data_IF_163099868286
#
_entry.id   IF_163099868286
#
_cell.length_a   1.000
_cell.length_b   1.000
_cell.length_c   1.000
_cell.angle_alpha   90.00
_cell.angle_beta   90.00
_cell.angle_gamma   90.00
#
_symmetry.space_group_name_H-M   'P 1'
#
loop_
_entity.id
_entity.type
_entity.pdbx_description
1 polymer ?
#
# COMPACT_ATOMS: atom_id res chain seq x y z
N UNK A 1 3.91 -1.30 -22.66
CA UNK A 1 3.19 -0.16 -22.23
C UNK A 1 2.96 -0.05 -20.86
N UNK A 2 3.16 1.16 -20.00
CA UNK A 2 2.47 0.85 -18.54
C UNK A 2 0.84 1.12 -18.68
N UNK A 3 0.47 0.34 -18.07
CA UNK A 3 -1.33 0.64 -17.92
C UNK A 3 -1.71 1.76 -17.12
N UNK A 4 -1.68 2.81 -17.31
CA UNK A 4 -1.97 3.82 -16.21
C UNK A 4 -3.29 4.09 -15.75
N UNK A 5 -4.41 2.77 -16.33
CA UNK A 5 -5.68 2.99 -15.97
C UNK A 5 -5.55 3.11 -14.09
N UNK A 6 -6.77 3.32 -13.48
CA UNK A 6 -6.72 3.00 -12.17
C UNK A 6 -7.12 1.52 -11.75
N UNK A 7 -7.09 0.51 -12.88
CA UNK A 7 -7.15 -0.68 -12.70
C UNK A 7 -5.15 -1.43 -12.71
N UNK A 8 -4.55 -0.63 -13.51
CA UNK A 8 -3.30 -1.08 -13.86
C UNK A 8 -2.38 -0.66 -12.74
N UNK A 9 -2.69 0.81 -12.12
CA UNK A 9 -2.24 1.48 -11.09
C UNK A 9 -2.81 0.59 -9.77
N UNK A 10 -3.55 -0.03 -8.95
CA UNK A 10 -4.28 -0.82 -8.24
C UNK A 10 -3.20 -2.25 -8.30
N UNK A 11 -3.26 -2.95 -9.01
CA UNK A 11 -2.27 -4.20 -9.72
C UNK A 11 -0.86 -3.56 -9.96
N UNK A 12 0.04 -2.48 -9.83
CA UNK A 12 0.86 -2.58 -9.72
C UNK A 12 1.89 -2.70 -8.22
N UNK A 13 0.11 -1.67 -7.46
CA UNK A 13 0.64 -1.67 -6.13
C UNK A 13 0.43 -2.92 -5.38
N UNK A 14 -0.54 -4.09 -5.92
CA UNK A 14 -0.84 -5.32 -5.38
C UNK A 14 0.81 -6.15 -5.68
N UNK A 15 1.49 -5.98 -6.67
CA UNK A 15 2.36 -6.58 -7.52
C UNK A 15 3.24 -6.95 -6.56
N UNK A 16 3.65 -5.22 -5.84
CA UNK A 16 4.91 -4.61 -4.90
C UNK A 16 4.74 -4.94 -3.82
N UNK A 17 3.31 -5.23 -3.02
CA UNK A 17 3.32 -6.10 -1.96
C UNK A 17 3.47 -7.29 -1.90
N UNK A 18 3.24 -8.20 -3.17
CA UNK A 18 3.73 -9.27 -2.99
C UNK A 18 5.36 -9.65 -3.49
N UNK A 19 5.80 -9.16 -4.44
CA UNK A 19 7.14 -8.71 -4.08
C UNK A 19 7.95 -8.32 -3.49
N UNK A 20 7.65 -7.28 -2.33
CA UNK A 20 8.42 -6.91 -1.16
C UNK A 20 7.94 -8.18 -0.15
N UNK A 21 6.91 -8.78 0.19
CA UNK A 21 7.37 -9.69 1.03
C UNK A 21 7.76 -10.62 0.89
N UNK A 22 7.48 -11.40 -0.43
CA UNK A 22 8.57 -12.55 -0.59
C UNK A 22 9.94 -12.57 -0.42
N UNK A 23 10.32 -10.94 -0.12
CA UNK A 23 11.88 -10.63 -0.09
C UNK A 23 12.08 -10.73 1.56
N UNK A 24 11.20 -10.83 2.31
CA UNK A 24 10.87 -10.81 3.54
C UNK A 24 11.41 -12.20 4.38
N UNK A 25 12.19 -12.47 4.80
CA UNK A 25 12.44 -13.86 5.82
C UNK A 25 11.57 -13.32 6.87
N UNK A 26 10.88 -14.75 6.98
CA UNK A 26 9.68 -14.77 8.17
C UNK A 26 8.34 -14.32 7.95
N UNK A 27 7.98 -13.31 6.99
CA UNK A 27 6.82 -13.16 6.41
C UNK A 27 5.68 -14.00 6.05
N UNK A 28 6.31 -15.43 5.11
CA UNK A 28 5.59 -16.18 4.68
C UNK A 28 4.63 -16.19 3.45
N UNK A 29 3.95 -16.80 2.68
CA UNK A 29 3.05 -16.21 2.16
C UNK A 29 2.14 -15.44 2.38
N UNK A 30 1.24 -14.02 1.57
CA UNK A 30 0.06 -13.12 1.81
C UNK A 30 -1.01 -14.12 1.79
N UNK A 31 -1.58 -13.80 2.57
CA UNK A 31 -3.05 -14.36 2.04
C UNK A 31 -3.78 -12.73 1.58
N UNK A 32 -4.15 -13.07 0.30
CA UNK A 32 -4.76 -11.87 -0.02
C UNK A 32 -6.39 -12.06 -0.10
N UNK A 33 -7.21 -11.54 0.41
CA UNK A 33 -8.39 -11.91 0.85
C UNK A 33 -9.43 -9.87 0.71
N UNK A 34 -10.84 -10.02 0.74
CA UNK A 34 -11.36 -8.62 0.67
C UNK A 34 -11.72 -8.03 2.42
N UNK A 35 -11.83 -7.15 2.62
CA UNK A 35 -11.68 -6.44 3.97
C UNK A 35 -12.72 -5.03 3.30
N UNK A 36 -14.11 -4.83 3.44
CA UNK A 36 -14.57 -3.79 3.27
C UNK A 36 -15.23 -3.49 1.71
N UNK A 37 -14.72 -4.78 1.21
CA UNK A 37 -14.86 -4.74 -0.56
C UNK A 37 -13.45 -4.23 -0.93
N UNK A 38 -12.66 -3.83 -0.10
CA UNK A 38 -11.45 -3.72 -0.70
C UNK A 38 -10.34 -4.52 -0.92
N UNK A 39 -9.47 -4.93 -1.38
CA UNK A 39 -8.01 -5.90 -1.54
C UNK A 39 -7.41 -5.73 -0.35
N UNK A 40 -7.18 -6.79 0.46
CA UNK A 40 -6.34 -6.58 1.60
C UNK A 40 -5.37 -8.04 1.65
N UNK A 41 -4.03 -7.75 2.11
CA UNK A 41 -3.08 -8.86 2.05
C UNK A 41 -2.46 -8.67 3.90
N UNK A 42 -2.61 -9.82 3.90
CA UNK A 42 -2.39 -10.47 5.39
C UNK A 42 -1.66 -11.64 5.58
N UNK A 43 -0.85 -11.25 6.30
CA UNK A 43 0.09 -12.46 6.76
C UNK A 43 -0.41 -13.69 7.93
N UNK A 44 -1.22 -14.34 7.47
CA UNK A 44 -2.36 -14.81 8.61
C UNK A 44 -1.86 -16.21 8.65
N UNK A 45 -0.72 -16.63 8.35
CA UNK A 45 0.33 -17.85 9.36
C UNK A 45 0.93 -17.47 10.19
N UNK A 46 2.01 -15.97 9.39
CA UNK A 46 3.25 -15.75 10.53
C UNK A 46 2.49 -14.56 11.56
N UNK A 47 1.55 -14.08 11.27
CA UNK A 47 1.01 -12.85 11.61
C UNK A 47 2.18 -11.62 12.08
N UNK A 48 3.01 -11.29 11.19
CA UNK A 48 4.21 -10.77 11.37
C UNK A 48 3.48 -9.02 11.10
N UNK A 49 3.55 -7.87 11.40
CA UNK A 49 3.32 -6.51 10.24
C UNK A 49 1.78 -6.28 10.11
N UNK A 50 1.24 -5.60 9.84
CA UNK A 50 0.13 -5.21 9.71
C UNK A 50 -0.81 -5.02 8.30
N UNK A 51 -1.91 -5.53 8.27
CA UNK A 51 -2.69 -5.54 6.89
C UNK A 51 -2.30 -4.35 6.47
N UNK A 52 -2.32 -4.62 4.93
CA UNK A 52 -2.32 -3.41 3.85
C UNK A 52 -3.66 -3.60 3.34
N UNK A 53 -4.12 -2.58 3.24
CA UNK A 53 -4.53 -2.71 2.18
C UNK A 53 -4.83 -1.26 0.33
N UNK A 54 -5.38 -1.73 -0.33
CA UNK A 54 -5.53 -0.98 -1.69
C UNK A 54 -6.77 -0.58 -2.16
N UNK A 55 -7.22 0.73 -2.64
CA UNK A 55 -8.66 0.75 -3.42
C UNK A 55 -8.74 2.19 -3.61
N UNK A 56 -8.97 2.60 -4.98
CA UNK A 56 -9.46 3.77 -5.09
C UNK A 56 -9.90 4.83 -3.96
N UNK A 57 -9.47 5.55 -3.91
CA UNK A 57 -10.15 6.91 -3.30
C UNK A 57 -11.54 7.54 -3.43
N UNK A 58 -12.47 6.94 -2.58
CA UNK A 58 -14.45 7.82 -3.12
C UNK A 58 -14.47 9.12 -3.26
N UNK A 59 -13.40 9.81 -2.74
CA UNK A 59 -13.32 11.12 -2.94
C UNK A 59 -12.48 11.74 -3.78
N UNK A 60 -12.19 11.02 -4.71
CA UNK A 60 -11.50 11.30 -6.24
C UNK A 60 -10.91 10.02 -7.15
N UNK A 61 -11.72 10.74 -8.45
CA UNK A 61 -11.98 9.73 -9.81
C UNK A 61 -10.29 9.15 -10.13
N UNK A 62 -9.40 10.09 -9.71
CA UNK A 62 -7.48 9.95 -10.30
C UNK A 62 -7.09 9.35 -9.38
N UNK A 63 -7.17 9.57 -7.80
CA UNK A 63 -6.39 8.96 -6.94
C UNK A 63 -6.69 7.43 -6.66
N UNK A 64 -5.64 7.20 -5.78
CA UNK A 64 -6.00 6.02 -5.03
C UNK A 64 -5.11 5.65 -3.56
N UNK A 65 -5.16 4.61 -3.03
CA UNK A 65 -4.26 4.97 -1.77
C UNK A 65 -3.90 3.29 -1.59
N UNK A 66 -3.09 2.90 -0.38
CA UNK A 66 -2.67 2.34 0.32
C UNK A 66 -2.93 2.45 1.30
N UNK A 67 -3.85 1.58 2.35
CA UNK A 67 -3.79 1.70 3.80
C UNK A 67 -3.87 1.30 4.27
N UNK A 68 -3.23 1.57 5.86
CA UNK A 68 -2.61 0.89 6.81
C UNK A 68 -3.51 0.99 8.27
N UNK A 69 -3.30 0.44 9.32
CA UNK A 69 -4.19 -0.05 10.23
C UNK A 69 -4.13 1.42 11.32
N UNK A 70 -5.25 2.04 11.14
CA UNK A 70 -5.12 3.45 11.83
C UNK A 70 -4.98 3.37 13.68
N UNK A 71 -4.62 2.62 14.09
CA UNK A 71 -4.18 2.31 15.41
C UNK A 71 -3.11 2.42 15.30
N UNK A 72 -1.86 2.40 14.16
CA UNK A 72 -0.42 2.33 14.94
C UNK A 72 -0.10 3.50 14.20
N UNK A 73 1.82 4.13 14.83
CA UNK A 73 2.23 4.92 13.88
C UNK A 73 2.93 4.90 12.17
N UNK A 74 2.60 3.57 12.09
CA UNK A 74 3.10 3.79 10.58
C UNK A 74 3.08 4.84 9.46
N UNK A 75 2.16 5.82 9.70
CA UNK A 75 1.70 6.58 8.25
C UNK A 75 2.59 7.79 9.09
N UNK A 76 2.71 7.71 10.08
CA UNK A 76 3.33 9.34 10.80
C UNK A 76 4.75 8.80 10.65
N UNK A 77 5.65 7.52 10.82
CA UNK A 77 7.04 7.04 10.71
C UNK A 77 7.19 7.38 8.81
N UNK A 78 6.83 6.89 8.13
CA UNK A 78 6.54 6.94 6.83
C UNK A 78 7.00 8.44 6.37
N UNK A 79 5.38 9.36 6.56
CA UNK A 79 5.71 10.61 6.85
C UNK A 79 7.20 11.36 7.35
N UNK A 80 8.05 10.85 8.05
CA UNK A 80 8.97 11.28 9.03
C UNK A 80 10.12 10.90 7.69
N UNK A 81 10.39 9.50 7.37
CA UNK A 81 11.28 9.43 6.75
C UNK A 81 10.86 9.56 5.49
N UNK A 82 10.18 9.65 4.75
CA UNK A 82 10.10 10.64 3.21
C UNK A 82 9.41 11.84 3.11
N UNK A 83 9.37 12.67 4.13
CA UNK A 83 8.90 13.83 3.72
C UNK A 83 8.12 14.75 2.18
N UNK A 84 8.78 14.15 1.46
CA UNK A 84 8.85 14.49 0.19
C UNK A 84 7.86 13.50 -1.38
N UNK A 85 8.60 12.50 -0.44
CA UNK A 85 7.76 11.42 -1.87
C UNK A 85 6.00 10.87 -1.56
N UNK A 86 5.45 11.45 -0.46
CA UNK A 86 4.23 10.77 -0.10
C UNK A 86 2.95 11.99 0.57
N UNK A 87 2.16 11.80 -0.41
CA UNK A 87 0.94 12.26 0.48
C UNK A 87 -0.40 11.47 1.02
N UNK A 88 -0.66 11.70 2.82
CA UNK A 88 -0.74 11.09 3.17
C UNK A 88 -2.40 11.62 3.65
N UNK A 89 -3.42 10.53 4.43
CA UNK A 89 -4.41 10.93 4.80
C UNK A 89 -4.66 10.51 5.59
N UNK A 90 -4.29 11.73 7.02
CA UNK A 90 -4.27 11.34 8.26
C UNK A 90 -3.06 9.81 9.02
N UNK A 91 -3.89 9.53 9.29
CA UNK A 91 -2.68 8.10 10.25
C UNK A 91 -3.34 7.02 9.58
N UNK A 92 -4.07 7.24 8.16
CA UNK A 92 -4.46 5.87 7.84
C UNK A 92 -4.13 5.18 6.15
N UNK A 93 -3.52 6.61 5.41
CA UNK A 93 -3.14 5.67 3.87
C UNK A 93 -1.71 6.98 3.76
N UNK A 94 -1.40 5.95 2.36
CA UNK A 94 -0.69 6.91 1.35
C UNK A 94 -1.11 7.22 -0.04
N UNK A 95 -1.18 8.65 -0.29
CA UNK A 95 -2.22 8.40 -1.34
C UNK A 95 -1.67 9.08 -2.44
N UNK A 96 -1.74 8.41 -3.73
CA UNK A 96 -0.81 8.46 -4.77
C UNK A 96 -2.45 8.93 -5.98
N UNK A 97 -1.67 9.72 -7.50
CA UNK A 97 -2.70 9.77 -8.11
C UNK A 97 -1.91 8.90 -9.19
N UNK A 98 -2.68 8.96 -10.51
CA UNK A 98 -2.96 8.06 -11.74
C UNK A 98 -1.63 8.71 -12.48
N UNK A 99 -1.77 10.66 -12.70
CA UNK A 99 -0.95 10.86 -13.08
C UNK A 99 0.72 11.19 -12.82
N UNK A 100 1.07 10.68 -11.85
CA UNK A 100 2.02 10.43 -11.34
C UNK A 100 2.63 9.25 -11.10
N UNK A 101 3.92 8.94 -10.98
CA UNK A 101 4.94 7.86 -10.42
C UNK A 101 5.28 7.81 -9.02
N UNK A 102 4.60 6.36 -8.95
CA UNK A 102 4.49 5.97 -7.38
C UNK A 102 6.04 5.59 -7.71
N UNK A 103 6.54 6.32 -5.78
CA UNK A 103 8.15 6.49 -5.66
C UNK A 103 8.60 4.64 -4.96
N UNK A 104 8.86 4.02 -6.03
CA UNK A 104 8.73 2.31 -5.46
C UNK A 104 9.95 2.28 -4.14
N UNK A 105 11.05 2.53 -4.79
CA UNK A 105 11.59 2.34 -3.57
C UNK A 105 11.23 2.65 -2.21
N UNK A 106 10.77 4.09 -1.93
CA UNK A 106 9.95 4.48 -0.76
C UNK A 106 8.51 3.39 -0.30
N UNK A 107 8.58 3.35 -1.00
CA UNK A 107 7.12 2.56 -0.85
C UNK A 107 7.52 1.15 -0.61
N UNK A 108 8.43 0.24 -1.12
CA UNK A 108 8.76 -0.86 -0.46
C UNK A 108 9.30 -0.77 0.82
N UNK A 109 10.33 0.33 1.27
CA UNK A 109 10.29 0.46 2.48
C UNK A 109 9.30 0.89 3.76
N UNK A 110 8.17 1.05 2.90
CA UNK A 110 6.51 1.41 3.67
C UNK A 110 6.37 -0.22 3.97
N UNK A 111 6.49 -1.27 2.98
CA UNK A 111 5.53 -2.51 2.95
C UNK A 111 6.40 -3.42 3.86
N UNK A 112 7.64 -3.06 3.97
CA UNK A 112 8.48 -3.73 4.90
C UNK A 112 8.32 -3.55 6.23
#
# INVERSE_FOLDING_TARGET
>A
MLDRSMRGRLMQLRQLIFDTAADIDGVGELEESLRWGEPAYITSESKSGSTIRIDRRKSSDTQYAMYFHCGTSLVERFRTAFPHEFRSEGNRAIIFDEAEDVPVEALKTCIE
#
